data_IF_732715369394
#
_entry.id   IF_732715369394
#
_cell.length_a   1.000
_cell.length_b   1.000
_cell.length_c   1.000
_cell.angle_alpha   90.00
_cell.angle_beta   90.00
_cell.angle_gamma   90.00
#
_symmetry.space_group_name_H-M   'P 1'
#
loop_
_entity.id
_entity.type
_entity.pdbx_description
1 polymer ?
#
# COMPACT_ATOMS: atom_id res chain seq x y z
N UNK A 1 -17.40 12.74 -6.43
CA UNK A 1 -19.06 12.72 -6.18
C UNK A 1 -19.55 11.34 -5.95
N UNK A 2 -19.22 10.43 -4.98
CA UNK A 2 -19.41 9.39 -4.60
C UNK A 2 -18.97 9.09 -3.34
N UNK A 3 -17.95 9.33 -3.39
CA UNK A 3 -17.04 8.70 -1.96
C UNK A 3 -16.74 10.08 -1.04
N UNK A 4 -15.55 11.14 -1.84
CA UNK A 4 -14.74 12.34 -1.11
C UNK A 4 -15.79 13.47 -1.47
N UNK A 5 -16.20 14.01 -1.16
CA UNK A 5 -17.14 15.20 -1.16
C UNK A 5 -16.63 17.01 -1.44
N UNK A 6 -15.19 16.77 -1.77
CA UNK A 6 -14.88 17.89 -1.77
C UNK A 6 -14.23 17.99 -2.75
N UNK A 7 -12.83 19.48 -2.92
CA UNK A 7 -12.59 19.42 -4.63
C UNK A 7 -12.08 18.50 -4.92
N UNK A 8 -11.96 18.77 -6.32
CA UNK A 8 -11.22 17.78 -7.65
C UNK A 8 -10.06 18.04 -7.42
N UNK A 9 -9.24 18.96 -7.23
CA UNK A 9 -7.62 19.21 -6.74
C UNK A 9 -7.20 18.16 -5.95
N UNK A 10 -8.06 17.95 -4.61
CA UNK A 10 -7.05 17.36 -3.66
C UNK A 10 -7.73 15.83 -4.08
N UNK A 11 -8.39 15.80 -4.90
CA UNK A 11 -8.25 14.06 -5.62
C UNK A 11 -7.09 13.88 -6.13
N UNK A 12 -7.35 14.66 -7.02
CA UNK A 12 -6.04 14.61 -8.11
C UNK A 12 -4.66 14.38 -7.79
N UNK A 13 -4.66 16.08 -6.78
CA UNK A 13 -3.06 15.97 -6.15
C UNK A 13 -2.74 14.67 -5.42
N UNK A 14 -3.47 13.98 -4.77
CA UNK A 14 -3.07 12.98 -3.99
C UNK A 14 -3.27 11.39 -4.92
N UNK A 15 -4.02 11.38 -6.25
CA UNK A 15 -3.61 10.48 -6.78
C UNK A 15 -2.52 10.70 -8.21
N UNK A 16 -2.28 11.85 -7.99
CA UNK A 16 -0.61 12.32 -8.56
C UNK A 16 0.74 11.60 -7.84
N UNK A 17 0.10 11.98 -6.22
CA UNK A 17 1.70 11.82 -5.55
C UNK A 17 1.58 10.45 -5.42
N UNK A 18 0.78 9.75 -4.79
CA UNK A 18 0.72 8.09 -4.97
C UNK A 18 1.47 7.05 -6.80
N UNK A 19 1.21 8.34 -7.63
CA UNK A 19 2.08 7.59 -8.97
C UNK A 19 3.11 7.88 -9.13
N UNK A 20 4.03 9.38 -8.04
CA UNK A 20 5.17 9.63 -7.79
C UNK A 20 6.36 8.25 -7.30
N UNK A 21 7.47 8.03 -7.85
CA UNK A 21 8.16 7.23 -7.73
C UNK A 21 9.10 8.07 -6.94
N UNK A 22 9.40 9.25 -6.71
CA UNK A 22 10.28 10.07 -5.37
C UNK A 22 9.21 10.32 -4.00
N UNK A 23 7.83 10.14 -4.44
CA UNK A 23 7.28 10.85 -3.31
C UNK A 23 6.70 9.18 -2.35
N UNK A 24 6.33 8.53 -3.23
CA UNK A 24 5.96 6.83 -2.49
C UNK A 24 6.96 6.07 -2.68
N UNK A 25 7.16 5.05 -1.70
CA UNK A 25 8.57 4.00 -1.63
C UNK A 25 7.98 2.78 -2.22
N UNK A 26 7.03 2.74 -2.49
CA UNK A 26 6.22 1.78 -2.88
C UNK A 26 4.71 2.35 -3.90
N UNK A 27 5.08 3.05 -5.05
CA UNK A 27 3.61 3.91 -5.68
C UNK A 27 2.69 2.78 -5.90
N UNK A 28 1.01 3.39 -5.73
CA UNK A 28 0.08 2.64 -5.40
C UNK A 28 -0.71 2.65 -6.94
N UNK A 29 -0.25 3.81 -7.41
CA UNK A 29 -0.88 4.24 -8.69
C UNK A 29 0.17 4.41 -10.15
N UNK A 30 -0.34 3.74 -11.14
CA UNK A 30 0.44 3.59 -12.59
C UNK A 30 -0.42 4.85 -13.30
N UNK A 31 0.33 5.88 -13.58
CA UNK A 31 0.25 7.00 -13.95
C UNK A 31 0.78 7.01 -15.89
N UNK A 32 -0.13 7.56 -16.91
CA UNK A 32 0.23 7.72 -18.07
C UNK A 32 -0.28 8.71 -18.25
N UNK A 33 1.11 9.99 -19.25
CA UNK A 33 1.06 11.40 -18.99
C UNK A 33 2.04 12.60 -18.31
N UNK A 34 2.26 13.46 -17.84
CA UNK A 34 3.25 14.32 -16.98
C UNK A 34 2.56 14.39 -15.79
N UNK A 35 3.08 13.54 -14.39
CA UNK A 35 2.92 13.76 -13.11
C UNK A 35 3.54 14.37 -12.43
N UNK A 36 4.08 15.38 -13.14
CA UNK A 36 5.40 16.14 -12.37
C UNK A 36 6.65 15.39 -12.40
N UNK A 37 7.70 16.49 -11.41
CA UNK A 37 8.75 16.26 -11.31
C UNK A 37 9.81 16.53 -10.17
N UNK A 38 10.85 15.82 -9.62
CA UNK A 38 11.20 16.01 -8.42
C UNK A 38 11.80 17.72 -8.62
N UNK A 39 12.18 17.73 -9.82
CA UNK A 39 12.08 19.89 -9.78
C UNK A 39 11.15 20.58 -9.23
N UNK A 40 10.06 19.71 -9.05
CA UNK A 40 8.86 20.59 -8.65
C UNK A 40 7.74 21.05 -9.64
N UNK A 41 7.93 20.40 -10.75
CA UNK A 41 7.14 20.78 -11.74
C UNK A 41 5.80 20.26 -11.36
N UNK A 42 4.44 20.99 -11.77
CA UNK A 42 3.49 20.67 -11.45
C UNK A 42 2.86 19.47 -12.56
N UNK A 43 1.99 18.38 -12.30
CA UNK A 43 1.37 17.43 -13.24
C UNK A 43 0.72 18.07 -14.00
N UNK A 44 0.41 17.57 -15.10
CA UNK A 44 -0.38 18.46 -16.07
C UNK A 44 -1.90 18.06 -15.64
N UNK A 45 -2.54 19.06 -16.24
CA UNK A 45 -4.40 18.75 -15.65
C UNK A 45 -4.97 17.54 -15.71
N UNK A 46 -5.48 17.24 -15.05
CA UNK A 46 -6.08 16.11 -14.90
C UNK A 46 -6.87 15.49 -16.18
N UNK A 47 -7.20 16.23 -17.36
CA UNK A 47 -7.75 15.75 -18.91
C UNK A 47 -6.51 15.52 -19.75
N UNK A 48 -5.61 15.12 -19.17
CA UNK A 48 -4.49 15.35 -20.18
C UNK A 48 -3.52 14.02 -19.56
N UNK A 49 -3.89 13.49 -18.66
CA UNK A 49 -3.16 12.23 -17.74
C UNK A 49 -4.44 11.48 -17.75
N UNK A 50 -3.45 9.83 -17.55
CA UNK A 50 -4.45 8.75 -17.64
C UNK A 50 -3.54 7.85 -15.97
N UNK A 51 -4.47 7.08 -15.65
CA UNK A 51 -4.19 6.46 -14.28
C UNK A 51 -4.76 4.99 -14.37
N UNK A 52 -4.04 3.88 -13.54
CA UNK A 52 -4.65 3.12 -12.69
C UNK A 52 -3.86 2.45 -11.97
N UNK A 53 -4.41 1.03 -11.35
CA UNK A 53 -3.65 0.80 -10.34
C UNK A 53 -2.59 0.16 -10.61
N UNK A 54 -1.35 0.02 -9.75
CA UNK A 54 -0.34 -0.59 -10.03
C UNK A 54 -0.93 -1.89 -9.00
N UNK A 55 -0.40 -3.02 -9.47
CA UNK A 55 -0.86 -4.55 -8.87
C UNK A 55 -0.23 -4.67 -7.81
N UNK A 56 0.56 -3.72 -6.92
CA UNK A 56 0.56 -3.72 -5.60
C UNK A 56 -0.75 -3.29 -5.06
N UNK A 57 -0.77 -2.03 -5.25
CA UNK A 57 -2.57 -1.64 -4.83
C UNK A 57 -3.90 -2.68 -5.06
N UNK A 58 -3.62 -3.50 -5.80
CA UNK A 58 -4.87 -5.21 -5.72
C UNK A 58 -4.52 -5.33 -4.37
N UNK A 59 -3.32 -5.49 -3.47
CA UNK A 59 -2.70 -6.29 -2.12
C UNK A 59 -3.50 -5.28 -0.86
N UNK A 60 -3.67 -4.05 -1.53
CA UNK A 60 -4.72 -3.92 -0.83
C UNK A 60 -6.17 -3.92 -0.50
N UNK A 61 -6.16 -3.94 -1.99
CA UNK A 61 -8.06 -4.37 -2.02
C UNK A 61 -8.47 -5.95 -2.02
N UNK A 62 -7.98 -6.99 -2.11
CA UNK A 62 -7.95 -8.28 -2.42
C UNK A 62 -8.63 -8.16 -1.00
N UNK A 63 -10.00 -9.51 -1.00
CA UNK A 63 -10.78 -10.24 -0.41
C UNK A 63 -11.70 -9.30 0.22
N UNK A 64 -11.71 -7.82 -0.49
CA UNK A 64 -12.46 -6.79 -0.19
C UNK A 64 -14.24 -7.11 0.10
N UNK A 65 -14.44 -7.98 -1.35
CA UNK A 65 -16.19 -8.86 -1.86
C UNK A 65 -16.34 -9.82 -0.79
N UNK A 66 -15.41 -10.01 0.33
CA UNK A 66 -15.73 -11.72 1.28
C UNK A 66 -16.02 -11.06 2.70
N UNK A 67 -16.78 -10.02 3.15
CA UNK A 67 -16.58 -9.74 4.20
C UNK A 67 -15.81 -9.17 5.43
N UNK A 68 -14.64 -9.01 4.61
CA UNK A 68 -13.36 -9.27 5.72
C UNK A 68 -13.17 -7.19 6.12
N UNK A 69 -13.53 -6.72 5.78
CA UNK A 69 -13.84 -5.35 6.80
C UNK A 69 -15.42 -4.54 6.72
N UNK A 70 -15.15 -3.71 7.89
CA UNK A 70 -16.54 -3.48 7.79
C UNK A 70 -16.91 -2.51 6.61
N UNK A 71 -18.42 -1.80 5.98
CA UNK A 71 -18.48 -0.93 5.14
C UNK A 71 -19.67 0.17 5.86
N UNK A 72 -19.28 1.34 5.91
CA UNK A 72 -20.38 2.41 6.30
C UNK A 72 -21.10 3.02 4.83
N UNK A 73 -22.25 3.71 5.28
CA UNK A 73 -22.69 4.24 4.03
C UNK A 73 -21.46 5.87 3.98
N UNK A 74 -21.67 5.85 2.66
CA UNK A 74 -20.96 7.38 1.79
C UNK A 74 -22.01 8.62 2.39
N UNK A 75 -20.98 9.60 2.09
CA UNK A 75 -21.66 10.73 2.74
C UNK A 75 -23.54 11.58 2.35
N UNK A 76 -23.91 10.88 1.26
CA UNK A 76 -25.59 11.08 1.33
C UNK A 76 -26.11 9.32 1.11
N UNK A 77 -25.46 8.76 1.89
CA UNK A 77 -26.69 7.43 2.06
C UNK A 77 -26.68 6.44 0.67
N UNK A 78 -26.28 7.27 -0.38
CA UNK A 78 -26.54 6.64 -1.76
C UNK A 78 -25.81 4.83 -1.96
N UNK A 79 -24.60 4.73 -1.42
CA UNK A 79 -23.26 3.96 -1.32
C UNK A 79 -22.86 3.51 -0.30
N UNK A 80 -22.31 2.57 -0.26
CA UNK A 80 -21.56 2.07 0.73
C UNK A 80 -20.02 2.06 0.17
N UNK A 81 -19.43 2.25 1.59
CA UNK A 81 -17.39 2.62 1.38
C UNK A 81 -16.76 1.51 2.67
N UNK A 82 -15.91 1.25 2.45
CA UNK A 82 -15.16 0.02 3.22
C UNK A 82 -14.49 1.48 4.50
N UNK A 83 -14.78 1.03 5.91
CA UNK A 83 -14.08 1.82 7.00
C UNK A 83 -12.48 2.09 6.79
N UNK A 84 -12.14 0.83 6.23
CA UNK A 84 -10.65 0.07 6.18
C UNK A 84 -10.54 -0.80 4.72
N UNK A 85 -9.59 -0.75 4.48
CA UNK A 85 -9.09 -1.83 3.37
C UNK A 85 -8.39 -2.91 4.36
N UNK A 86 -8.33 -4.11 3.53
CA UNK A 86 -8.02 -5.68 3.59
C UNK A 86 -6.32 -5.52 3.90
N UNK A 87 -5.53 -4.77 3.35
CA UNK A 87 -4.43 -4.55 2.88
C UNK A 87 -3.15 -5.64 3.56
N UNK A 88 -3.03 -6.72 2.31
CA UNK A 88 -2.47 -7.44 2.80
C UNK A 88 -1.30 -7.46 3.43
N UNK A 89 -0.53 -6.39 3.06
CA UNK A 89 0.76 -5.75 3.33
C UNK A 89 0.71 -4.40 4.39
N UNK A 90 2.10 -4.34 5.15
CA UNK A 90 1.73 -3.19 5.80
C UNK A 90 2.38 -2.02 5.24
N UNK A 91 1.20 -1.24 4.54
CA UNK A 91 1.43 -0.06 3.56
C UNK A 91 1.72 1.09 4.39
N UNK A 92 1.30 1.10 5.89
CA UNK A 92 1.48 2.43 6.76
C UNK A 92 3.17 2.32 6.63
N UNK A 93 3.66 1.06 7.04
CA UNK A 93 5.06 0.66 7.07
C UNK A 93 6.02 1.51 6.27
N UNK A 94 5.45 0.77 5.12
CA UNK A 94 6.25 0.75 3.97
C UNK A 94 6.62 2.46 3.33
N UNK A 95 5.22 2.64 3.33
CA UNK A 95 4.93 3.81 2.58
C UNK A 95 4.99 5.19 3.42
N UNK A 96 4.94 5.03 4.25
CA UNK A 96 4.83 5.82 5.42
C UNK A 96 3.52 7.13 5.18
N UNK A 97 3.53 8.56 5.96
CA UNK A 97 2.14 9.25 5.37
C UNK A 97 2.52 10.46 6.29
N UNK A 98 2.60 11.41 5.78
CA UNK A 98 2.21 12.54 6.05
C UNK A 98 1.43 13.56 6.40
N UNK A 99 0.65 14.40 7.86
CA UNK A 99 -0.09 15.17 7.65
C UNK A 99 -0.83 15.80 9.04
N UNK A 100 -1.03 17.35 8.46
CA UNK A 100 -1.63 18.33 9.21
C UNK A 100 -2.72 18.36 10.02
N UNK A 101 -2.99 17.94 11.37
CA UNK A 101 -4.44 17.65 11.53
C UNK A 101 -4.56 19.40 12.46
N UNK A 102 -5.87 19.22 13.60
CA UNK A 102 -6.10 20.57 14.39
C UNK A 102 -5.33 20.04 15.72
N UNK A 103 -4.44 21.01 15.85
CA UNK A 103 -3.77 20.22 18.11
C UNK A 103 -2.61 19.22 17.58
N UNK A 104 -2.30 18.41 16.34
CA UNK A 104 -1.59 17.29 16.26
C UNK A 104 -1.32 17.24 14.81
N UNK A 105 0.13 16.39 14.46
CA UNK A 105 0.11 16.38 13.19
C UNK A 105 0.77 14.68 12.81
N UNK A 106 0.91 14.22 12.15
CA UNK A 106 1.61 12.92 11.42
C UNK A 106 2.96 12.85 10.67
N UNK A 107 4.27 12.14 10.56
CA UNK A 107 5.18 12.38 9.91
C UNK A 107 5.92 10.78 9.79
N UNK A 108 5.72 10.03 9.05
CA UNK A 108 5.80 8.61 9.42
C UNK A 108 6.63 8.25 8.19
N UNK A 109 8.04 7.92 8.33
CA UNK A 109 9.10 7.69 7.47
C UNK A 109 8.72 6.21 6.49
N UNK A 110 8.97 6.19 5.56
CA UNK A 110 8.79 5.20 4.61
C UNK A 110 9.81 4.02 4.71
N UNK A 111 9.53 2.60 4.45
CA UNK A 111 10.76 1.65 5.06
C UNK A 111 10.86 0.44 3.72
N UNK A 112 11.79 -0.38 3.74
CA UNK A 112 12.07 -1.27 2.67
C UNK A 112 11.11 -2.46 3.21
N UNK A 113 10.25 -2.84 2.43
CA UNK A 113 9.00 -3.93 2.36
C UNK A 113 9.76 -4.78 2.76
N UNK A 114 11.14 -5.74 2.46
CA UNK A 114 11.15 -6.63 2.86
C UNK A 114 11.78 -6.95 4.02
N UNK A 115 12.17 -5.67 4.53
CA UNK A 115 12.95 -5.45 5.93
C UNK A 115 11.48 -5.79 7.07
N UNK A 116 10.35 -4.92 6.75
CA UNK A 116 8.94 -5.05 6.92
C UNK A 116 8.71 -6.14 7.64
N UNK A 117 8.19 -7.01 6.12
CA UNK A 117 7.46 -8.36 6.47
C UNK A 117 8.87 -9.23 7.21
N UNK A 118 10.21 -8.98 7.21
CA UNK A 118 11.12 -10.31 8.17
C UNK A 118 10.38 -9.71 9.55
N UNK A 119 10.42 -8.33 9.87
CA UNK A 119 10.34 -7.90 11.28
C UNK A 119 9.08 -8.42 11.60
N UNK A 120 8.03 -8.50 10.39
CA UNK A 120 6.34 -9.21 10.84
C UNK A 120 6.39 -10.36 11.12
N UNK A 121 7.37 -11.08 10.76
CA UNK A 121 7.36 -12.76 10.41
C UNK A 121 8.02 -12.89 11.88
N UNK A 122 9.66 -11.79 12.40
CA UNK A 122 10.25 -11.85 13.52
C UNK A 122 8.98 -12.05 14.80
N UNK A 123 8.14 -11.01 14.66
CA UNK A 123 7.14 -10.88 15.38
C UNK A 123 6.31 -11.95 15.55
N UNK A 124 5.59 -12.30 14.80
CA UNK A 124 4.70 -13.62 14.77
C UNK A 124 5.19 -14.67 15.56
N UNK A 125 6.69 -14.96 15.62
CA UNK A 125 7.23 -15.84 15.88
C UNK A 125 7.66 -15.82 17.43
N UNK A 126 7.62 -14.16 18.04
CA UNK A 126 7.84 -14.02 19.02
C UNK A 126 6.80 -12.81 19.72
N UNK A 127 5.80 -12.43 20.10
CA UNK A 127 4.83 -11.52 19.94
C UNK A 127 5.47 -10.61 20.92
N UNK A 128 6.62 -11.14 22.09
CA UNK A 128 7.24 -10.08 23.41
C UNK A 128 8.29 -9.60 22.33
N UNK A 129 8.82 -9.75 21.02
CA UNK A 129 10.23 -9.48 20.56
C UNK A 129 10.31 -7.97 20.87
N UNK A 130 11.36 -7.16 21.56
CA UNK A 130 11.66 -6.14 21.27
C UNK A 130 11.71 -4.94 20.42
N UNK A 131 11.69 -3.67 20.69
CA UNK A 131 12.17 -2.84 19.51
C UNK A 131 13.81 -2.96 19.07
N UNK A 132 13.81 -3.09 19.91
CA UNK A 132 16.04 -3.38 19.89
C UNK A 132 16.07 -4.67 18.89
N UNK A 133 15.21 -5.85 19.39
CA UNK A 133 15.28 -6.76 18.53
C UNK A 133 14.73 -6.85 17.21
N UNK A 134 13.75 -5.81 16.70
CA UNK A 134 13.19 -6.04 15.84
C UNK A 134 14.01 -4.71 14.54
N UNK A 135 14.66 -4.25 15.40
CA UNK A 135 15.78 -3.55 14.04
C UNK A 135 17.23 -4.13 13.46
N UNK A 136 16.87 -5.60 14.33
CA UNK A 136 18.16 -6.46 13.43
C UNK A 136 17.24 -6.88 12.13
N UNK A 137 16.25 -6.05 12.15
CA UNK A 137 15.42 -6.84 10.73
C UNK A 137 15.13 -5.64 9.82
N UNK A 138 14.56 -4.31 10.79
CA UNK A 138 14.12 -3.40 10.24
C UNK A 138 15.37 -2.23 10.39
N UNK A 139 16.49 -1.99 9.89
CA UNK A 139 17.48 -1.44 10.01
C UNK A 139 17.21 0.23 10.01
N UNK A 140 16.54 0.84 9.09
CA UNK A 140 16.21 2.31 9.09
C UNK A 140 14.80 2.49 7.95
N UNK A 141 14.64 3.63 7.71
CA UNK A 141 13.83 4.22 6.61
C UNK A 141 14.36 4.02 5.84
N UNK A 142 13.91 3.93 4.45
CA UNK A 142 14.27 3.35 3.08
C UNK A 142 13.06 4.88 2.29
N UNK A 143 14.22 5.48 2.40
CA UNK A 143 13.64 6.89 1.17
C UNK A 143 13.20 6.51 -0.05
N UNK A 144 12.65 6.69 -0.98
CA UNK A 144 12.53 6.22 -2.47
C UNK A 144 13.53 7.71 -3.18
N UNK A 145 13.92 8.85 -2.48
CA UNK A 145 15.23 9.09 -3.23
C UNK A 145 16.25 8.93 -2.97
N UNK A 146 16.44 7.62 -1.59
CA UNK A 146 17.77 7.16 -1.41
C UNK A 146 18.27 8.42 -1.01
N UNK A 147 19.36 8.54 -0.99
CA UNK A 147 20.32 9.16 -0.04
C UNK A 147 21.12 8.19 1.14
N UNK A 148 21.72 9.38 2.39
CA UNK A 148 22.43 8.50 3.50
C UNK A 148 21.84 8.94 4.75
N UNK A 149 21.79 8.17 5.07
CA UNK A 149 20.93 8.40 7.02
C UNK A 149 22.82 8.48 7.83
N UNK A 150 22.60 9.57 8.62
CA UNK A 150 23.99 10.03 9.12
C UNK A 150 23.42 10.30 11.00
N UNK A 151 23.93 9.12 11.07
CA UNK A 151 23.86 8.39 12.38
C UNK A 151 22.28 7.65 12.79
N UNK A 152 23.07 6.84 14.05
CA UNK A 152 21.51 5.73 14.20
C UNK A 152 20.55 6.13 15.67
N UNK A 153 21.22 7.15 16.02
CA UNK A 153 20.39 7.23 17.28
C UNK A 153 19.01 8.07 17.02
N UNK A 154 18.72 8.94 15.85
CA UNK A 154 17.74 9.44 15.68
C UNK A 154 16.52 8.51 14.80
N UNK A 155 16.55 7.22 14.14
CA UNK A 155 16.76 6.29 13.87
C UNK A 155 15.94 5.46 15.52
N UNK A 156 16.65 5.08 16.01
CA UNK A 156 16.36 4.17 17.54
C UNK A 156 15.51 4.82 18.58
N UNK A 157 15.62 6.51 18.69
CA UNK A 157 14.31 7.51 19.13
C UNK A 157 13.12 7.21 18.28
N UNK A 158 13.18 7.39 17.26
CA UNK A 158 12.22 7.35 16.72
C UNK A 158 11.17 5.63 16.41
N UNK A 159 12.20 4.75 16.12
CA UNK A 159 11.59 3.34 16.71
C UNK A 159 11.35 3.03 17.79
N UNK A 160 11.75 3.77 19.19
CA UNK A 160 11.14 3.43 20.70
C UNK A 160 10.26 4.18 20.90
N UNK A 161 9.81 4.95 20.88
CA UNK A 161 9.03 6.11 21.23
C UNK A 161 7.76 6.16 20.06
N UNK A 162 8.18 6.30 19.23
CA UNK A 162 7.36 7.15 17.71
C UNK A 162 7.57 8.10 17.62
N UNK A 163 8.63 9.06 17.83
CA UNK A 163 9.79 10.09 17.91
C UNK A 163 11.01 10.48 17.58
N UNK A 164 11.61 11.23 16.82
CA UNK A 164 12.48 10.76 16.18
C UNK A 164 13.29 12.09 15.42
N UNK A 165 14.84 12.01 14.84
CA UNK A 165 14.90 13.11 13.97
C UNK A 165 15.80 12.45 13.86
N UNK A 166 15.95 11.83 12.49
CA UNK A 166 16.90 11.62 11.59
C UNK A 166 17.64 12.34 10.27
N UNK A 167 18.43 12.36 10.20
CA UNK A 167 19.65 13.74 9.59
C UNK A 167 19.70 12.87 8.28
N UNK A 168 19.84 13.20 6.74
CA UNK A 168 19.22 12.68 6.13
C UNK A 168 20.75 13.34 5.04
N UNK A 169 21.09 12.96 4.43
CA UNK A 169 22.44 13.51 3.72
C UNK A 169 22.36 13.47 2.15
N UNK A 170 22.18 14.24 1.27
CA UNK A 170 22.55 13.66 -0.17
C UNK A 170 23.99 12.33 -0.29
N UNK A 171 23.11 11.74 -1.00
CA UNK A 171 24.56 10.96 -1.89
C UNK A 171 25.91 11.99 -2.63
N UNK A 172 26.91 11.66 -2.48
CA UNK A 172 27.96 12.63 -3.53
C UNK A 172 29.30 11.32 -3.36
N UNK A 173 30.02 11.95 -4.33
CA UNK A 173 31.10 11.39 -5.09
C UNK A 173 31.83 12.49 -5.31
N UNK A 174 33.18 12.68 -5.68
CA UNK A 174 34.33 13.31 -6.51
C UNK A 174 34.28 12.72 -7.81
N UNK A 175 35.07 13.80 -8.16
CA UNK A 175 35.16 13.31 -9.94
C UNK A 175 36.43 14.52 -10.10
N UNK A 176 37.19 14.10 -11.21
CA UNK A 176 37.95 14.67 -11.35
C UNK A 176 38.63 15.25 -12.96
N UNK A 177 38.35 15.95 -13.77
CA UNK A 177 37.81 16.92 -14.83
C UNK A 177 39.61 16.25 -15.58
N UNK A 178 39.86 16.32 -16.51
CA UNK A 178 41.11 16.47 -17.51
C UNK A 178 41.92 17.46 -17.51
N UNK A 179 41.44 18.51 -17.21
CA UNK A 179 42.41 19.70 -16.74
C UNK A 179 42.52 19.81 -15.53
N UNK A 180 42.44 18.81 -14.62
CA UNK A 180 42.91 18.74 -13.42
C UNK A 180 41.85 19.58 -11.95
N UNK A 181 40.87 20.07 -12.64
CA UNK A 181 39.98 20.79 -11.62
C UNK A 181 38.91 19.22 -11.22
N UNK A 182 38.94 19.68 -9.82
CA UNK A 182 37.58 18.60 -9.19
C UNK A 182 35.99 18.96 -8.64
N UNK A 183 35.34 18.43 -9.51
CA UNK A 183 34.01 18.62 -8.88
C UNK A 183 33.58 17.50 -7.46
N UNK A 184 32.60 18.06 -7.35
CA UNK A 184 31.78 17.22 -6.21
C UNK A 184 30.07 16.94 -7.06
N UNK A 185 29.73 15.32 -7.32
CA UNK A 185 28.70 14.86 -7.83
C UNK A 185 27.75 14.59 -6.74
N UNK A 186 26.69 15.00 -7.09
CA UNK A 186 25.40 14.61 -5.81
C UNK A 186 24.37 13.78 -7.26
N UNK A 187 24.30 12.52 -6.78
CA UNK A 187 23.59 11.27 -7.25
C UNK A 187 22.15 11.19 -6.55
N UNK A 188 21.95 11.15 -5.74
CA UNK A 188 20.70 11.10 -4.89
C UNK A 188 20.87 12.60 -3.65
N UNK A 189 19.69 12.89 -3.08
CA UNK A 189 19.03 14.34 -2.34
C UNK A 189 18.10 13.65 -1.32
N UNK A 190 18.37 14.11 -0.26
CA UNK A 190 17.53 14.14 0.94
C UNK A 190 15.66 14.38 0.30
N UNK A 191 14.52 13.51 1.15
CA UNK A 191 13.53 12.87 0.99
C UNK A 191 12.45 14.43 1.30
N UNK A 192 11.94 14.48 0.60
CA UNK A 192 10.86 16.06 0.33
C UNK A 192 11.72 17.38 0.06
N UNK A 193 13.16 16.89 -0.48
CA UNK A 193 13.69 18.12 -0.71
C UNK A 193 13.78 18.53 -2.39
N UNK A 194 13.15 20.03 -2.80
CA UNK A 194 12.98 19.88 -4.36
C UNK A 194 14.22 20.26 -4.73
N UNK A 195 14.66 19.40 -5.86
CA UNK A 195 15.71 19.86 -6.35
C UNK A 195 15.96 21.35 -7.17
N UNK A 196 15.12 21.81 -7.93
CA UNK A 196 15.29 22.99 -8.67
C UNK A 196 15.90 24.46 -7.61
N UNK A 197 14.68 24.37 -6.63
CA UNK A 197 14.90 25.37 -5.05
C UNK A 197 16.09 25.49 -3.90
N UNK A 198 16.82 23.77 -4.28
CA UNK A 198 17.67 23.71 -3.49
C UNK A 198 18.82 24.18 -4.62
N UNK A 199 18.75 24.23 -5.50
CA UNK A 199 20.01 24.80 -6.31
C UNK A 199 20.09 26.27 -6.64
N UNK A 200 18.65 26.83 -6.33
CA UNK A 200 18.63 27.89 -6.42
C UNK A 200 18.82 28.71 -5.52
N UNK A 201 18.56 28.32 -3.97
CA UNK A 201 18.94 28.78 -2.70
C UNK A 201 20.69 28.44 -2.74
N UNK A 202 21.20 27.67 -2.90
CA UNK A 202 22.48 27.01 -3.25
C UNK A 202 23.57 28.17 -4.13
N UNK A 203 22.94 28.49 -5.21
CA UNK A 203 23.32 29.57 -6.27
C UNK A 203 23.46 30.81 -5.29
N UNK A 204 21.96 31.43 -4.53
CA UNK A 204 22.08 32.34 -3.99
C UNK A 204 23.53 32.46 -2.71
N UNK A 205 23.86 31.54 -2.44
CA UNK A 205 24.61 31.09 -0.92
C UNK A 205 26.02 31.16 -1.59
N UNK A 206 26.23 30.79 -2.70
CA UNK A 206 27.46 31.27 -3.27
C UNK A 206 28.08 32.52 -3.86
N UNK A 207 26.55 33.42 -4.48
CA UNK A 207 26.71 34.53 -4.74
C UNK A 207 26.89 35.57 -3.45
N UNK A 208 26.34 35.09 -2.33
CA UNK A 208 26.46 35.89 -1.27
C UNK A 208 27.86 35.78 0.00
N UNK A 209 28.89 34.85 -0.88
CA UNK A 209 30.41 34.17 -0.56
C UNK A 209 29.89 33.52 0.98
N UNK A 210 28.56 32.94 0.99
CA UNK A 210 28.70 32.29 2.70
C UNK A 210 29.10 31.09 1.98
N UNK A 211 29.12 30.27 1.21
CA UNK A 211 29.84 29.25 0.53
C UNK A 211 30.97 29.77 -0.57
N UNK A 212 32.15 29.35 -0.10
CA UNK A 212 33.05 29.90 -1.30
C UNK A 212 33.75 28.58 -1.79
N UNK A 213 34.53 28.56 -2.95
CA UNK A 213 35.64 27.25 -3.25
C UNK A 213 34.89 26.72 -4.72
N UNK A 214 33.26 27.49 -4.74
CA UNK A 214 32.56 26.83 -6.60
C UNK A 214 32.80 27.52 -7.06
N UNK A 215 33.30 27.16 -8.25
CA UNK A 215 33.49 27.65 -10.19
C UNK A 215 32.24 27.65 -10.43
N UNK A 216 31.67 26.68 -10.78
CA UNK A 216 30.53 26.66 -11.40
C UNK A 216 29.38 25.80 -10.79
N UNK A 217 28.17 25.85 -11.00
CA UNK A 217 27.08 24.77 -10.54
C UNK A 217 26.34 24.66 -11.26
N UNK A 218 25.96 22.98 -11.74
CA UNK A 218 25.35 22.62 -13.04
C UNK A 218 24.32 21.81 -12.57
N UNK A 219 23.29 21.60 -13.48
CA UNK A 219 21.85 20.58 -12.94
C UNK A 219 22.55 19.61 -14.81
N UNK A 220 23.08 18.24 -14.25
CA UNK A 220 23.20 17.39 -15.91
C UNK A 220 22.31 16.38 -15.43
N UNK A 221 20.93 16.37 -14.43
CA UNK A 221 20.46 15.18 -14.66
C UNK A 221 19.44 15.14 -15.49
N UNK A 222 19.41 13.91 -16.09
CA UNK A 222 18.33 13.40 -17.38
C UNK A 222 17.70 12.31 -16.99
N UNK A 223 17.38 11.64 -17.58
CA UNK A 223 16.15 10.50 -17.81
C UNK A 223 16.66 9.13 -16.83
N UNK A 224 18.44 9.33 -17.11
CA UNK A 224 19.06 7.90 -16.45
C UNK A 224 19.23 8.22 -14.99
N UNK A 225 19.09 9.17 -14.69
CA UNK A 225 19.37 9.91 -13.32
C UNK A 225 19.92 11.43 -12.99
N UNK A 226 19.71 11.69 -11.68
CA UNK A 226 20.18 12.70 -10.89
C UNK A 226 21.53 13.20 -10.96
N UNK A 227 21.74 14.10 -11.46
CA UNK A 227 23.22 14.45 -11.40
C UNK A 227 23.72 16.07 -11.21
N UNK A 228 23.86 16.43 -10.02
CA UNK A 228 23.97 18.19 -9.13
C UNK A 228 25.43 18.12 -9.52
N UNK A 229 26.16 19.03 -9.83
CA UNK A 229 27.77 19.25 -10.13
C UNK A 229 28.02 20.45 -9.71
N UNK A 230 28.80 20.56 -8.72
CA UNK A 230 29.51 21.69 -8.06
C UNK A 230 31.09 21.38 -8.54
N UNK A 231 31.60 22.54 -9.47
CA UNK A 231 33.06 22.35 -9.92
C UNK A 231 33.42 23.31 -8.75
N UNK A 232 34.51 22.84 -8.90
CA UNK A 232 35.53 23.54 -7.26
C UNK A 232 36.64 24.31 -8.25
N UNK A 233 36.76 25.59 -7.58
CA UNK A 233 38.11 26.57 -7.74
C UNK A 233 39.06 25.53 -7.62
N UNK A 234 40.75 26.24 -8.21
CA UNK A 234 41.89 25.05 -8.37
C UNK A 234 42.36 25.18 -6.68
N UNK A 235 41.91 26.09 -5.84
CA UNK A 235 42.61 26.45 -4.70
C UNK A 235 41.86 26.14 -3.80
N UNK A 236 40.65 25.35 -4.23
CA UNK A 236 39.48 24.79 -3.17
C UNK A 236 39.75 23.23 -2.69
N UNK A 237 39.52 23.27 -0.86
CA UNK A 237 39.63 21.96 -0.55
C UNK A 237 38.10 21.44 -0.79
N UNK A 238 37.86 19.99 -1.61
CA UNK A 238 37.11 19.38 -1.78
C UNK A 238 36.03 18.97 -0.28
N UNK A 239 36.64 18.50 0.59
CA UNK A 239 35.84 18.07 1.61
C UNK A 239 35.44 19.38 2.65
N UNK A 240 36.41 20.57 2.41
CA UNK A 240 35.84 21.48 3.04
C UNK A 240 34.75 22.54 2.48
N UNK A 241 34.61 22.21 1.38
CA UNK A 241 33.13 22.66 0.34
C UNK A 241 32.13 21.76 0.81
N UNK A 242 32.39 20.30 0.75
CA UNK A 242 31.45 19.29 0.36
C UNK A 242 30.65 19.50 2.26
N UNK A 243 31.77 19.90 3.16
CA UNK A 243 31.10 20.38 4.78
C UNK A 243 29.97 21.41 4.69
N UNK A 244 30.71 22.54 4.12
CA UNK A 244 30.10 23.89 4.35
C UNK A 244 28.51 23.36 3.46
N UNK A 245 28.86 22.99 2.37
CA UNK A 245 27.30 22.65 1.23
C UNK A 245 26.19 21.53 2.21
N UNK A 246 26.78 20.43 2.79
CA UNK A 246 25.69 19.91 4.06
C UNK A 246 25.48 20.71 5.29
N UNK A 247 26.39 21.93 5.63
CA UNK A 247 25.96 23.11 6.78
C UNK A 247 24.87 23.75 6.20
N UNK A 248 24.92 24.44 5.20
CA UNK A 248 24.17 25.37 4.70
C UNK A 248 23.13 25.34 3.45
N UNK A 249 23.35 24.29 2.93
CA UNK A 249 22.32 24.03 2.00
C UNK A 249 21.51 22.54 2.49
N UNK A 250 20.22 22.41 1.43
CA UNK A 250 19.35 21.32 1.94
C UNK A 250 19.61 19.56 1.12
N UNK A 251 21.29 20.20 0.66
CA UNK A 251 22.07 18.51 0.82
C UNK A 251 22.26 17.90 1.57
N UNK A 252 22.14 18.48 2.88
CA UNK A 252 21.54 17.62 4.11
C UNK A 252 20.04 18.37 5.04
N UNK A 253 19.55 17.35 5.25
CA UNK A 253 18.41 18.05 6.09
C UNK A 253 18.05 17.27 7.41
N UNK A 254 16.67 16.99 7.59
CA UNK A 254 16.35 16.17 8.93
C UNK A 254 15.22 15.94 8.45
N UNK A 255 14.23 14.59 8.61
CA UNK A 255 13.23 14.09 8.94
C UNK A 255 12.98 13.91 10.22
N UNK A 256 11.97 14.59 10.60
CA UNK A 256 11.15 14.83 11.93
C UNK A 256 10.02 13.33 11.84
N UNK A 257 10.70 12.29 12.68
CA UNK A 257 9.42 11.36 12.66
C UNK A 257 8.56 11.52 13.77
N UNK A 258 7.30 11.53 13.87
CA UNK A 258 6.04 11.45 14.57
C UNK A 258 5.18 10.68 14.00
N UNK A 259 4.90 9.26 14.59
CA UNK A 259 4.01 8.30 14.37
C UNK A 259 3.33 8.56 14.73
N UNK A 260 1.99 8.95 14.38
CA UNK A 260 0.79 9.42 14.87
C UNK A 260 -0.34 8.41 13.59
N UNK A 261 -1.09 7.80 14.62
CA UNK A 261 -1.90 7.38 13.64
C UNK A 261 -3.24 6.69 14.49
N UNK A 262 -4.63 6.87 13.63
CA UNK A 262 -5.34 6.08 14.52
C UNK A 262 -6.27 5.12 14.49
N UNK A 263 -5.80 4.35 15.67
CA UNK A 263 -6.44 2.94 16.55
C UNK A 263 -8.15 3.35 17.42
N UNK A 264 -8.51 2.38 16.37
CA UNK A 264 -10.07 2.42 16.60
C UNK A 264 -10.27 3.89 17.19
N UNK A 265 -10.45 4.85 15.83
CA UNK A 265 -10.58 5.99 15.75
C UNK A 265 -10.23 6.94 16.96
N UNK A 266 -9.23 6.49 17.62
CA UNK A 266 -8.48 7.34 18.20
C UNK A 266 -6.71 8.23 17.80
N UNK A 267 -6.21 9.04 18.48
CA UNK A 267 -5.63 9.25 17.60
C UNK A 267 -3.52 8.53 18.29
N UNK A 268 -3.29 7.47 18.16
CA UNK A 268 -2.35 7.16 19.27
C UNK A 268 -0.44 7.15 18.93
N UNK A 269 0.55 7.85 19.55
CA UNK A 269 1.51 7.94 19.08
C UNK A 269 2.16 6.59 19.54
N UNK A 270 2.74 5.66 18.45
CA UNK A 270 2.93 4.28 18.12
C UNK A 270 4.39 4.73 18.00
N UNK A 271 5.15 3.34 18.42
CA UNK A 271 6.73 2.76 18.70
C UNK A 271 6.54 1.52 17.50
N UNK A 272 7.78 1.50 16.78
CA UNK A 272 7.78 -0.04 15.93
C UNK A 272 7.06 -1.41 16.21
N UNK A 273 7.16 -1.29 17.09
CA UNK A 273 6.21 -2.87 17.89
C UNK A 273 5.14 -2.85 17.62
N UNK A 274 4.53 -1.81 18.08
CA UNK A 274 3.07 -1.44 18.48
C UNK A 274 2.57 -1.21 16.86
N UNK A 275 3.34 -0.45 16.04
CA UNK A 275 2.41 -0.55 14.33
C UNK A 275 2.61 -1.83 13.87
N UNK A 276 3.46 -2.79 14.20
CA UNK A 276 3.67 -4.22 13.76
C UNK A 276 2.41 -4.79 14.63
N UNK A 277 1.78 -4.75 15.66
CA UNK A 277 0.71 -5.86 16.65
C UNK A 277 -0.38 -5.49 15.93
N UNK A 278 -0.34 -3.78 15.43
CA UNK A 278 -2.04 -3.90 15.12
C UNK A 278 -2.24 -3.82 13.73
N UNK A 279 -0.99 -3.93 13.11
CA UNK A 279 -0.92 -4.56 11.41
C UNK A 279 -1.76 -5.79 11.84
N UNK A 280 -0.48 -6.48 12.45
CA UNK A 280 -0.91 -8.23 12.82
C UNK A 280 -2.40 -8.44 12.91
N UNK A 281 -2.41 -7.70 14.21
CA UNK A 281 -4.26 -7.82 14.46
C UNK A 281 -5.10 -8.01 13.44
N UNK A 282 -4.72 -6.75 12.62
CA UNK A 282 -5.82 -6.24 11.45
C UNK A 282 -5.73 -7.69 10.22
N UNK A 283 -4.56 -7.98 10.23
CA UNK A 283 -4.35 -8.93 9.36
C UNK A 283 -5.14 -10.55 9.92
N UNK A 284 -4.93 -10.60 11.17
CA UNK A 284 -5.90 -11.64 11.80
C UNK A 284 -7.50 -11.86 11.72
N UNK A 285 -8.04 -10.13 11.63
CA UNK A 285 -9.38 -10.42 12.12
C UNK A 285 -9.46 -10.66 9.94
N UNK A 286 -9.13 -10.26 9.30
CA UNK A 286 -9.12 -10.28 8.11
C UNK A 286 -9.52 -11.42 7.38
N UNK A 287 -8.12 -12.12 8.13
CA UNK A 287 -8.26 -13.82 7.97
C UNK A 287 -9.36 -14.85 7.81
N UNK A 288 -9.37 -14.49 9.39
CA UNK A 288 -10.55 -15.21 10.07
C UNK A 288 -12.08 -14.88 9.39
N UNK A 289 -11.92 -13.49 8.93
CA UNK A 289 -13.14 -13.13 8.46
C UNK A 289 -13.58 -13.65 7.17
N UNK A 290 -12.47 -13.70 6.16
CA UNK A 290 -12.38 -14.18 4.72
C UNK A 290 -12.88 -15.89 4.72
N UNK A 291 -11.89 -16.32 5.66
CA UNK A 291 -12.34 -18.02 6.17
C UNK A 291 -13.62 -18.26 6.33
N UNK A 292 -14.37 -17.57 7.52
CA UNK A 292 -15.56 -17.64 7.78
C UNK A 292 -16.29 -17.76 6.39
N UNK A 293 -16.34 -16.52 5.76
CA UNK A 293 -16.90 -16.28 4.67
C UNK A 293 -17.34 -17.58 3.84
N UNK A 294 -16.08 -17.85 3.26
CA UNK A 294 -15.49 -18.86 2.98
C UNK A 294 -16.18 -20.06 3.44
N UNK A 295 -15.92 -20.15 4.42
CA UNK A 295 -16.24 -21.80 5.14
C UNK A 295 -18.47 -21.53 5.00
N UNK A 296 -18.55 -20.29 5.00
CA UNK A 296 -20.28 -20.08 4.64
C UNK A 296 -20.50 -20.78 3.27
N UNK A 297 -19.71 -20.38 2.17
CA UNK A 297 -20.23 -20.28 0.75
C UNK A 297 -20.04 -21.70 0.60
N UNK A 298 -18.80 -22.25 1.05
CA UNK A 298 -18.96 -23.99 0.66
C UNK A 298 -19.86 -25.03 1.35
N UNK A 299 -20.12 -24.67 2.47
CA UNK A 299 -21.54 -25.41 3.43
C UNK A 299 -22.54 -25.24 2.59
N UNK A 300 -23.08 -23.59 2.16
CA UNK A 300 -24.22 -23.47 1.37
C UNK A 300 -24.42 -24.30 -0.14
N UNK A 301 -22.92 -23.45 -0.47
CA UNK A 301 -22.83 -24.99 -2.16
C UNK A 301 -23.18 -26.60 -1.53
N UNK A 302 -22.49 -27.29 -1.08
CA UNK A 302 -22.15 -28.56 -0.44
C UNK A 302 -24.25 -28.71 -0.16
N UNK A 303 -24.34 -28.39 0.75
CA UNK A 303 -26.08 -27.89 0.97
C UNK A 303 -26.59 -28.31 -0.26
N UNK A 304 -26.57 -27.51 -1.27
CA UNK A 304 -27.05 -27.35 -2.04
C UNK A 304 -26.69 -28.66 -3.15
N UNK A 305 -25.94 -29.30 -3.08
CA UNK A 305 -25.03 -30.62 -3.98
C UNK A 305 -25.61 -31.58 -3.19
N UNK A 306 -25.66 -31.37 -2.17
CA UNK A 306 -26.57 -32.78 -1.58
C UNK A 306 -28.10 -33.06 -2.08
N UNK A 307 -28.71 -32.18 -2.53
CA UNK A 307 -30.31 -32.07 -2.65
C UNK A 307 -29.97 -32.65 -3.95
N UNK A 308 -29.13 -31.77 -4.66
CA UNK A 308 -29.03 -32.00 -6.47
C UNK A 308 -28.54 -33.79 -6.32
N UNK A 309 -27.74 -34.72 -5.35
CA UNK A 309 -27.51 -35.85 -5.30
C UNK A 309 -28.71 -36.95 -5.27
N UNK A 310 -29.46 -36.26 -3.58
CA UNK A 310 -30.41 -36.92 -3.41
C UNK A 310 -31.62 -37.15 -5.23
N UNK A 311 -31.65 -36.01 -5.80
CA UNK A 311 -32.31 -35.30 -6.93
C UNK A 311 -32.02 -36.71 -7.82
N UNK A 312 -30.81 -37.21 -8.14
CA UNK A 312 -30.24 -37.94 -9.46
C UNK A 312 -30.35 -39.08 -8.71
N UNK A 313 -30.12 -39.78 -7.57
CA UNK A 313 -31.06 -40.90 -7.06
C UNK A 313 -32.19 -41.51 -7.37
N UNK A 314 -32.56 -40.56 -6.93
CA UNK A 314 -34.37 -40.71 -6.97
C UNK A 314 -34.90 -39.82 -8.35
N UNK A 315 -34.12 -39.53 -9.37
CA UNK A 315 -34.73 -39.17 -11.04
C UNK A 315 -35.92 -39.35 -11.44
N UNK A 316 -36.63 -40.48 -11.60
CA UNK A 316 -37.57 -40.83 -12.21
C UNK A 316 -39.11 -40.40 -11.16
N UNK A 317 -38.49 -40.57 -9.86
CA UNK A 317 -39.59 -40.06 -8.61
C UNK A 317 -39.70 -38.55 -8.56
N UNK A 318 -38.76 -38.07 -8.26
CA UNK A 318 -38.66 -36.30 -8.86
C UNK A 318 -38.97 -36.03 -10.21
N UNK A 319 -39.05 -36.67 -11.41
CA UNK A 319 -39.54 -36.08 -12.66
C UNK A 319 -41.13 -36.49 -12.64
N UNK A 320 -41.27 -37.68 -12.29
CA UNK A 320 -42.96 -38.12 -12.22
C UNK A 320 -43.87 -37.22 -10.73
N UNK A 321 -43.47 -36.51 -9.75
CA UNK A 321 -43.94 -35.58 -8.69
C UNK A 321 -43.87 -34.45 -9.39
N UNK A 322 -42.69 -33.89 -10.14
CA UNK A 322 -42.48 -32.81 -10.83
C UNK A 322 -43.95 -32.91 -12.01
N UNK A 323 -43.96 -33.65 -12.86
CA UNK A 323 -44.95 -33.83 -13.86
C UNK A 323 -46.84 -34.02 -13.73
N UNK A 324 -46.68 -34.50 -11.73
CA UNK A 324 -47.69 -34.63 -11.46
C UNK A 324 -48.22 -33.34 -10.39
N UNK A 325 -47.66 -32.21 -10.29
CA UNK A 325 -47.79 -31.18 -9.85
C UNK A 325 -48.31 -29.99 -10.59
N UNK A 326 -49.12 -29.21 -10.58
CA UNK A 326 -50.09 -28.59 -10.95
C UNK A 326 -49.68 -26.84 -11.15
N UNK A 327 -48.78 -26.56 -10.43
CA UNK A 327 -47.51 -25.64 -10.30
C UNK A 327 -46.27 -25.70 -9.68
N UNK A 328 -45.03 -25.02 -9.65
CA UNK A 328 -43.84 -25.08 -9.23
C UNK A 328 -43.66 -25.25 -7.76
N UNK A 329 -45.01 -24.38 -6.92
CA UNK A 329 -44.92 -24.36 -5.72
C UNK A 329 -45.17 -25.73 -5.05
N UNK A 330 -46.15 -26.22 -5.36
CA UNK A 330 -46.66 -27.55 -4.88
C UNK A 330 -45.82 -28.89 -5.69
N UNK A 331 -44.81 -28.86 -6.37
CA UNK A 331 -43.78 -29.74 -6.97
C UNK A 331 -42.88 -29.26 -5.91
N UNK A 332 -42.97 -28.06 -5.27
CA UNK A 332 -41.77 -27.75 -3.91
C UNK A 332 -41.59 -28.73 -2.98
N UNK A 333 -43.26 -28.02 -2.19
CA UNK A 333 -43.75 -28.53 -1.52
C UNK A 333 -43.60 -29.88 -1.26
N UNK A 334 -43.90 -31.11 -2.39
CA UNK A 334 -43.90 -32.42 -2.84
C UNK A 334 -42.29 -32.71 -2.62
N UNK A 335 -41.18 -32.18 -3.17
CA UNK A 335 -39.94 -32.22 -2.71
C UNK A 335 -39.30 -32.23 -1.77
N UNK A 336 -39.58 -30.93 -0.87
CA UNK A 336 -39.55 -30.76 0.76
C UNK A 336 -40.03 -32.14 1.74
N UNK A 337 -41.34 -32.47 1.36
CA UNK A 337 -41.74 -33.66 1.88
C UNK A 337 -41.75 -35.17 1.83
N UNK A 338 -41.37 -35.15 0.77
CA UNK A 338 -41.16 -36.58 0.34
C UNK A 338 -39.48 -37.26 0.26
N UNK A 339 -38.34 -36.08 0.04
CA UNK A 339 -37.67 -36.22 -0.04
C UNK A 339 -36.61 -35.65 1.08
N UNK A 340 -37.09 -35.24 2.15
CA UNK A 340 -36.88 -34.47 3.41
C UNK A 340 -36.02 -33.38 2.88
N UNK A 341 -35.97 -32.92 1.58
CA UNK A 341 -35.26 -31.08 1.26
C UNK A 341 -35.39 -30.25 2.12
N UNK A 342 -34.31 -29.16 2.04
CA UNK A 342 -34.61 -27.70 2.40
C UNK A 342 -35.25 -27.20 0.98
N UNK A 343 -35.92 -25.86 1.80
CA UNK A 343 -36.22 -25.16 0.57
C UNK A 343 -35.40 -24.65 -0.62
N UNK A 344 -34.38 -24.27 -0.24
CA UNK A 344 -33.21 -24.04 -0.84
C UNK A 344 -32.55 -25.06 -2.29
N UNK A 345 -32.47 -26.45 -1.53
CA UNK A 345 -32.35 -27.62 -2.31
C UNK A 345 -33.77 -27.94 -3.29
N UNK A 346 -34.67 -27.71 -3.06
CA UNK A 346 -36.07 -28.52 -3.70
C UNK A 346 -36.34 -27.01 -4.74
N UNK A 347 -35.78 -26.12 -4.47
CA UNK A 347 -35.34 -24.68 -5.95
C UNK A 347 -34.35 -25.44 -6.65
N UNK A 348 -33.30 -25.80 -6.01
CA UNK A 348 -32.25 -25.79 -7.15
C UNK A 348 -32.07 -27.01 -7.88
N UNK A 349 -33.11 -27.94 -7.17
CA UNK A 349 -33.54 -28.85 -8.18
C UNK A 349 -34.59 -28.74 -9.25
N UNK A 350 -35.84 -27.55 -9.40
CA UNK A 350 -36.61 -27.45 -9.99
C UNK A 350 -35.85 -26.58 -11.11
N UNK A 351 -34.77 -25.84 -10.80
CA UNK A 351 -33.94 -24.93 -11.46
C UNK A 351 -32.62 -25.77 -12.57
N UNK A 352 -32.99 -26.66 -12.07
CA UNK A 352 -31.93 -28.02 -12.69
C UNK A 352 -32.23 -28.26 -14.04
N UNK A 353 -31.34 -28.32 -15.28
CA UNK A 353 -31.24 -28.17 -16.41
C UNK A 353 -31.50 -29.43 -16.79
N UNK A 354 -31.95 -29.84 -17.92
CA UNK A 354 -31.78 -31.45 -18.03
C UNK A 354 -30.71 -32.04 -18.55
N UNK A 355 -29.60 -31.41 -18.99
CA UNK A 355 -28.11 -31.97 -19.61
C UNK A 355 -27.58 -31.90 -18.46
N UNK A 356 -27.66 -31.79 -16.97
CA UNK A 356 -27.49 -32.05 -15.98
C UNK A 356 -27.69 -33.73 -15.58
N UNK A 357 -28.52 -34.31 -16.54
CA UNK A 357 -28.94 -35.74 -16.09
C UNK A 357 -27.99 -36.24 -16.51
N UNK A 358 -26.96 -36.26 -17.79
CA UNK A 358 -26.40 -37.08 -18.30
C UNK A 358 -24.86 -37.26 -17.23
N UNK A 359 -24.57 -38.88 -17.69
CA UNK A 359 -23.76 -39.68 -16.51
C UNK A 359 -22.50 -38.56 -16.24
N UNK A 360 -22.21 -37.84 -17.41
CA UNK A 360 -20.72 -36.87 -16.99
C UNK A 360 -21.43 -36.03 -16.51
N UNK A 361 -22.15 -35.35 -16.09
CA UNK A 361 -22.29 -34.01 -15.22
C UNK A 361 -22.92 -34.47 -14.07
N UNK A 362 -23.38 -35.96 -13.70
CA UNK A 362 -23.23 -36.51 -12.46
C UNK A 362 -22.32 -36.70 -11.68
N UNK A 363 -20.62 -37.11 -12.45
CA UNK A 363 -19.61 -37.60 -11.85
C UNK A 363 -19.05 -36.15 -11.22
N UNK A 364 -19.75 -34.97 -12.76
CA UNK A 364 -19.14 -34.10 -12.02
C UNK A 364 -19.34 -32.98 -10.61
N UNK A 365 -20.96 -33.19 -9.83
CA UNK A 365 -21.45 -33.23 -9.17
C UNK A 365 -20.87 -33.97 -8.06
N UNK A 366 -20.90 -35.11 -7.93
CA UNK A 366 -19.93 -36.23 -6.88
C UNK A 366 -18.57 -35.66 -6.92
N UNK A 367 -17.88 -35.33 -7.80
CA UNK A 367 -16.32 -34.71 -7.51
C UNK A 367 -16.12 -33.38 -6.69
N UNK A 368 -17.67 -32.59 -7.32
CA UNK A 368 -17.40 -31.26 -6.74
C UNK A 368 -17.55 -31.27 -4.99
N UNK A 369 -18.97 -32.31 -4.86
CA UNK A 369 -19.21 -32.41 -3.73
C UNK A 369 -17.84 -33.14 -2.28
N UNK A 370 -17.12 -33.95 -3.40
CA UNK A 370 -16.38 -34.24 -2.39
C UNK A 370 -15.00 -33.65 -2.55
N UNK A 371 -14.73 -32.53 -3.48
CA UNK A 371 -13.81 -31.65 -3.66
C UNK A 371 -14.20 -30.47 -2.22
N UNK A 372 -15.61 -30.55 -1.64
CA UNK A 372 -15.86 -29.44 -0.76
C UNK A 372 -15.60 -30.12 0.89
N UNK A 373 -15.69 -31.20 0.90
CA UNK A 373 -15.53 -32.32 2.35
C UNK A 373 -13.90 -32.50 2.34
#
# INVERSE_FOLDING_TARGET
>A
GKYHPHGDSSVYDTMVRMAQDWSLRYPLVDGQGNFGSIDGDSPAAMRYTEARLKRIADELLGDLDKDTVDFQPNFDDSLEEPSVLPAKFPNLLVNGTSGIAVGMATNMAPHNMTEVVNGIIAYLDNPDITVAELMEFITAPDFPTGGMIYGSEGVKQAFETGRGRIVMRAKTHFEVLPNGKEQIIVTEIPYQVNKASMIEKTAALINDKKIEGIAALRDESDRDGMRVVYELKRDALNTVVLNNLFKYTQLQSSFGVNNVCLVKGRPMTLNLQQLIMYFVEHREEVIVRRTRYELAEAQKRAHILEGLLIALDHLDEVIKLIRESRDPELARAGLIERFALSEVQARAILDMRLQRLTGLERDKIVGEYEDLM
#
